data_IF_033238866591
#
_entry.id   IF_033238866591
#
_cell.length_a   1.000
_cell.length_b   1.000
_cell.length_c   1.000
_cell.angle_alpha   90.00
_cell.angle_beta   90.00
_cell.angle_gamma   90.00
#
_symmetry.space_group_name_H-M   'P 1'
#
loop_
_entity.id
_entity.type
_entity.pdbx_description
1 polymer ?
#
# COMPACT_ATOMS: atom_id res chain seq x y z
N UNK A 1 -21.54 13.74 0.29
CA UNK A 1 -20.75 13.56 1.96
C UNK A 1 -20.80 12.58 2.51
N UNK A 2 -21.56 11.24 2.67
CA UNK A 2 -22.08 9.93 2.86
C UNK A 2 -20.89 9.15 1.89
N UNK A 3 -20.47 9.51 0.84
CA UNK A 3 -19.49 8.57 0.11
C UNK A 3 -18.05 8.41 0.85
N UNK A 4 -17.42 9.93 1.23
CA UNK A 4 -16.68 10.02 1.95
C UNK A 4 -16.23 9.73 3.30
N UNK A 5 -17.63 9.46 4.29
CA UNK A 5 -17.22 8.72 5.37
C UNK A 5 -17.57 7.03 5.36
N UNK A 6 -17.96 6.53 4.23
CA UNK A 6 -18.32 5.13 3.68
C UNK A 6 -16.69 4.49 3.42
N UNK A 7 -16.00 5.40 2.22
CA UNK A 7 -14.86 5.35 2.13
C UNK A 7 -13.99 5.40 2.98
N UNK A 8 -13.94 5.98 4.27
CA UNK A 8 -12.91 6.56 5.13
C UNK A 8 -12.96 5.37 6.09
N UNK A 9 -14.53 4.82 6.23
CA UNK A 9 -14.94 3.49 7.01
C UNK A 9 -13.96 2.01 6.09
N UNK A 10 -14.62 2.20 5.03
CA UNK A 10 -14.21 0.48 4.82
C UNK A 10 -12.94 0.24 4.19
N UNK A 11 -11.93 1.67 4.20
CA UNK A 11 -10.36 1.61 3.63
C UNK A 11 -9.55 1.51 5.07
N UNK A 12 -10.76 2.08 6.17
CA UNK A 12 -9.92 2.06 7.44
C UNK A 12 -8.55 2.85 7.92
N UNK A 13 -9.63 3.96 6.64
CA UNK A 13 -8.84 5.49 7.09
C UNK A 13 -9.36 5.89 7.77
N UNK A 14 -7.99 6.60 9.17
CA UNK A 14 -8.64 6.88 10.58
C UNK A 14 -7.01 7.68 10.95
N UNK A 15 -7.43 8.47 11.96
CA UNK A 15 -6.13 9.07 12.60
C UNK A 15 -6.23 10.20 12.00
N UNK A 16 -4.75 10.26 11.59
CA UNK A 16 -3.97 11.04 10.90
C UNK A 16 -4.03 11.67 9.80
N UNK A 17 -4.92 10.81 9.05
CA UNK A 17 -5.37 10.62 7.47
C UNK A 17 -6.81 10.86 7.28
N UNK A 18 -7.37 11.61 6.33
CA UNK A 18 -8.89 11.75 5.97
C UNK A 18 -8.96 11.04 4.81
N UNK A 19 -10.19 10.85 4.42
CA UNK A 19 -11.06 10.85 3.21
C UNK A 19 -11.15 12.48 2.73
N UNK A 20 -10.27 13.43 1.60
CA UNK A 20 -10.50 14.47 1.48
C UNK A 20 -12.02 14.79 0.22
N UNK A 21 -11.33 13.39 -0.88
CA UNK A 21 -12.84 13.56 -1.70
C UNK A 21 -12.43 12.13 -2.71
N UNK A 22 -13.66 11.58 -3.58
CA UNK A 22 -14.26 10.58 -4.12
C UNK A 22 -14.63 10.87 -5.46
N UNK A 23 -14.39 10.24 -6.43
CA UNK A 23 -14.47 10.55 -7.75
C UNK A 23 -14.62 9.20 -8.58
N UNK A 24 -15.56 9.17 -8.86
CA UNK A 24 -16.38 8.49 -10.13
C UNK A 24 -15.35 8.41 -11.36
N UNK A 25 -14.50 7.11 -11.94
CA UNK A 25 -13.95 8.30 -13.40
C UNK A 25 -14.80 6.52 -14.09
N UNK A 26 -15.97 7.21 -14.69
CA UNK A 26 -16.76 6.00 -15.28
C UNK A 26 -16.14 5.25 -16.38
N UNK A 27 -15.06 6.91 -17.37
CA UNK A 27 -14.64 5.77 -18.77
C UNK A 27 -13.45 5.59 -18.23
N UNK A 28 -12.92 5.17 -17.46
CA UNK A 28 -11.48 4.72 -17.39
C UNK A 28 -12.24 3.13 -16.44
N UNK A 29 -13.09 2.81 -15.63
CA UNK A 29 -13.74 1.87 -14.62
C UNK A 29 -13.13 2.04 -13.47
N UNK A 30 -12.75 3.31 -13.02
CA UNK A 30 -11.83 3.80 -11.65
C UNK A 30 -12.73 4.01 -10.47
N UNK A 31 -12.40 4.19 -9.36
CA UNK A 31 -12.99 4.99 -8.14
C UNK A 31 -11.39 5.69 -7.71
N UNK A 32 -11.22 7.26 -7.60
CA UNK A 32 -10.22 8.01 -7.02
C UNK A 32 -10.77 8.32 -5.37
N UNK A 33 -9.93 7.77 -4.90
CA UNK A 33 -10.02 8.23 -3.39
C UNK A 33 -9.10 9.38 -3.00
N UNK A 34 -8.79 10.18 -3.16
CA UNK A 34 -8.38 11.30 -2.53
C UNK A 34 -8.39 11.31 -0.84
N UNK A 35 -7.11 10.93 -0.60
CA UNK A 35 -6.64 10.99 1.01
C UNK A 35 -5.57 11.93 1.65
N UNK A 36 -5.63 12.78 2.38
CA UNK A 36 -5.02 14.03 3.03
C UNK A 36 -4.97 13.40 4.23
N UNK A 37 -3.39 14.03 5.11
CA UNK A 37 -2.97 14.42 6.35
C UNK A 37 -3.44 15.36 7.19
N UNK A 38 -4.23 14.91 8.12
CA UNK A 38 -5.26 16.24 8.87
C UNK A 38 -3.89 17.11 9.32
N UNK A 39 -4.45 17.64 9.26
CA UNK A 39 -3.51 19.39 9.81
C UNK A 39 -2.94 19.04 11.51
N UNK A 40 -1.39 19.82 11.66
CA UNK A 40 -1.04 19.68 13.55
C UNK A 40 -0.23 17.87 13.14
N UNK A 41 0.03 17.06 12.70
CA UNK A 41 0.43 15.78 12.71
C UNK A 41 1.95 16.34 12.66
N UNK A 42 2.44 15.97 13.49
CA UNK A 42 3.97 15.84 13.89
C UNK A 42 4.70 15.04 12.94
N UNK A 43 5.92 15.44 12.39
CA UNK A 43 6.59 14.97 10.94
C UNK A 43 7.80 14.22 11.52
N UNK A 44 7.90 12.84 11.32
CA UNK A 44 9.11 11.87 11.94
C UNK A 44 9.70 11.33 10.86
N UNK A 45 11.00 10.97 10.92
CA UNK A 45 11.68 9.91 10.14
C UNK A 45 11.00 8.63 10.45
N UNK A 46 10.75 8.45 9.21
CA UNK A 46 10.19 6.77 8.68
C UNK A 46 11.25 5.30 9.38
N UNK A 47 12.35 6.06 9.38
CA UNK A 47 13.35 4.67 9.70
C UNK A 47 13.82 5.14 11.27
N UNK A 48 14.31 6.13 11.43
CA UNK A 48 14.80 6.42 13.76
C UNK A 48 13.51 6.85 14.10
N UNK A 49 12.42 7.53 13.72
CA UNK A 49 11.59 8.21 14.53
C UNK A 49 12.01 9.62 15.02
N UNK A 50 12.81 10.05 15.00
CA UNK A 50 13.33 11.51 15.31
C UNK A 50 12.14 12.36 14.40
N UNK A 51 11.75 13.17 15.34
CA UNK A 51 11.30 14.23 14.67
C UNK A 51 12.01 15.13 13.55
N UNK A 52 11.88 15.26 12.30
CA UNK A 52 12.46 15.90 11.16
C UNK A 52 11.54 17.14 10.79
N UNK A 53 11.59 18.40 10.23
CA UNK A 53 11.43 19.19 9.10
C UNK A 53 11.12 18.51 8.30
N UNK A 54 9.55 19.37 7.62
CA UNK A 54 9.09 18.61 6.30
C UNK A 54 10.22 19.89 5.36
N UNK A 55 10.56 18.60 4.02
CA UNK A 55 10.75 19.09 2.94
C UNK A 55 10.04 19.01 1.79
N UNK A 56 9.06 18.34 1.40
CA UNK A 56 7.93 18.85 0.10
C UNK A 56 7.29 18.15 0.54
N UNK A 57 6.22 17.73 -0.24
CA UNK A 57 4.98 16.81 -0.58
C UNK A 57 5.31 16.11 -2.35
N UNK A 58 4.78 14.58 -2.08
CA UNK A 58 5.09 14.34 -3.54
C UNK A 58 3.43 13.63 -3.70
N UNK A 59 3.00 13.79 -4.76
CA UNK A 59 1.77 12.92 -5.53
C UNK A 59 1.99 11.61 -5.37
N UNK A 60 0.87 10.51 -4.88
CA UNK A 60 1.06 8.80 -5.34
C UNK A 60 -0.25 8.55 -5.55
N UNK A 61 -0.10 7.24 -5.75
CA UNK A 61 -0.98 6.77 -6.50
C UNK A 61 -0.94 5.04 -5.99
N UNK A 62 -1.79 4.62 -5.31
CA UNK A 62 -2.07 3.14 -5.11
C UNK A 62 -2.77 2.54 -5.53
N UNK A 63 -3.21 1.59 -5.92
CA UNK A 63 -4.15 0.50 -6.56
C UNK A 63 -3.97 -0.42 -5.14
N UNK A 64 -5.94 -0.27 -5.04
CA UNK A 64 -6.45 -1.20 -3.89
C UNK A 64 -7.35 -1.98 -4.08
N UNK A 65 -8.16 -2.56 -3.35
CA UNK A 65 -9.17 -3.74 -3.85
C UNK A 65 -10.06 -3.11 -4.52
N UNK A 66 -10.52 -3.95 -5.74
CA UNK A 66 -12.02 -3.32 -6.12
C UNK A 66 -13.19 -2.63 -5.35
N UNK A 67 -14.01 -1.60 -5.92
CA UNK A 67 -15.03 -1.49 -5.65
C UNK A 67 -16.07 -1.51 -6.46
N UNK A 68 -16.96 -2.88 -5.80
CA UNK A 68 -17.81 -3.54 -7.08
C UNK A 68 -16.91 -3.53 -8.44
N UNK A 69 -17.08 -3.56 -9.81
CA UNK A 69 -16.86 -3.29 -10.59
C UNK A 69 -15.44 -2.44 -11.14
N UNK A 70 -15.66 -1.02 -10.11
CA UNK A 70 -14.50 -0.22 -10.40
C UNK A 70 -13.07 -0.86 -9.35
N UNK A 71 -11.85 -0.05 -10.51
CA UNK A 71 -11.08 -0.40 -9.90
C UNK A 71 -10.69 0.85 -8.47
N UNK A 72 -10.33 0.75 -7.27
CA UNK A 72 -9.80 1.84 -6.63
C UNK A 72 -8.87 2.09 -6.25
N UNK A 73 -8.52 3.34 -6.63
CA UNK A 73 -7.19 4.17 -6.40
C UNK A 73 -7.03 5.34 -5.43
N UNK A 74 -5.92 4.90 -4.01
CA UNK A 74 -6.00 5.73 -3.44
C UNK A 74 -4.84 6.79 -3.59
N UNK A 75 -5.43 8.09 -4.06
CA UNK A 75 -4.34 9.27 -4.75
C UNK A 75 -4.20 9.82 -3.47
N UNK A 76 -2.76 9.98 -2.78
CA UNK A 76 -2.44 11.25 -1.42
C UNK A 76 -1.03 12.00 -1.97
N UNK A 77 -0.90 13.33 -1.44
CA UNK A 77 0.04 13.77 -1.60
C UNK A 77 1.06 13.89 -0.45
N UNK A 78 1.93 12.78 -0.40
CA UNK A 78 2.85 12.21 1.10
C UNK A 78 3.84 13.04 1.07
N UNK A 79 4.26 13.51 2.42
CA UNK A 79 5.12 14.44 2.90
C UNK A 79 6.68 13.93 2.89
N UNK A 80 7.79 14.76 2.18
CA UNK A 80 8.96 14.22 2.64
C UNK A 80 9.10 14.74 3.77
N UNK A 81 10.32 14.47 5.06
CA UNK A 81 11.05 14.74 5.69
C UNK A 81 12.56 15.01 5.85
N UNK A 82 13.36 15.93 6.23
CA UNK A 82 14.64 16.32 6.17
C UNK A 82 15.56 15.54 7.90
N UNK A 83 15.67 14.30 7.62
CA UNK A 83 16.01 13.78 8.31
C UNK A 83 17.63 14.03 8.36
N UNK A 84 18.19 14.37 9.86
CA UNK A 84 19.55 14.59 10.04
C UNK A 84 20.28 13.35 9.62
N UNK A 85 19.75 11.92 9.46
CA UNK A 85 20.57 10.84 9.67
C UNK A 85 20.72 10.58 8.56
N UNK A 86 19.17 10.23 7.97
CA UNK A 86 19.13 9.70 6.63
C UNK A 86 18.32 10.33 5.55
N UNK A 87 18.46 11.42 5.38
CA UNK A 87 18.14 12.66 4.33
C UNK A 87 16.55 13.24 4.21
N UNK A 88 16.71 13.10 3.24
CA UNK A 88 15.28 13.41 2.76
C UNK A 88 14.37 11.71 2.57
N UNK A 89 13.21 11.82 2.94
CA UNK A 89 12.54 10.29 3.01
C UNK A 89 11.42 10.85 3.12
N UNK A 90 10.41 9.57 2.43
CA UNK A 90 9.19 9.77 2.51
C UNK A 90 8.36 9.44 3.32
N UNK A 91 7.66 9.96 4.23
CA UNK A 91 6.64 9.30 5.19
C UNK A 91 5.82 8.03 5.23
N UNK A 92 5.78 7.35 6.08
CA UNK A 92 5.06 6.31 6.00
C UNK A 92 3.51 6.22 6.24
N UNK A 93 2.65 5.92 4.66
CA UNK A 93 1.43 5.57 4.53
C UNK A 93 0.98 3.94 5.47
N UNK A 94 -0.26 4.46 6.22
CA UNK A 94 -0.56 2.95 6.94
C UNK A 94 -1.19 2.35 5.58
N UNK A 95 -1.66 2.68 4.38
CA UNK A 95 -2.36 1.40 3.63
C UNK A 95 -1.06 0.71 2.39
N UNK A 96 -0.02 1.42 2.65
CA UNK A 96 0.94 0.66 1.39
C UNK A 96 2.34 0.59 2.33
N UNK A 97 3.14 -0.21 1.74
CA UNK A 97 5.05 -0.22 2.31
C UNK A 97 5.33 0.55 1.26
N UNK A 98 6.72 1.01 1.87
CA UNK A 98 7.38 1.78 1.47
C UNK A 98 8.21 1.29 -0.18
N UNK A 99 8.14 2.48 -1.11
CA UNK A 99 7.96 2.31 -2.74
C UNK A 99 6.93 1.75 -3.34
N UNK A 100 5.92 0.98 -2.75
CA UNK A 100 4.65 -0.10 -3.29
C UNK A 100 4.13 1.22 -4.39
N UNK A 101 3.13 0.54 -5.27
CA UNK A 101 2.40 1.20 -6.21
C UNK A 101 0.98 0.56 -5.80
N UNK A 102 1.34 -0.70 -5.04
CA UNK A 102 -0.05 -1.20 -3.98
C UNK A 102 -0.65 -1.04 -3.10
N UNK A 103 -1.66 -1.05 -2.21
CA UNK A 103 -2.13 -1.46 -1.31
C UNK A 103 -1.97 -2.62 -0.41
N UNK A 104 -1.40 -2.75 0.97
CA UNK A 104 -1.37 -4.05 1.31
C UNK A 104 -2.13 -5.01 1.33
N UNK A 105 -3.86 -4.64 1.33
CA UNK A 105 -4.66 -5.24 1.43
C UNK A 105 -4.49 -5.93 -0.22
N UNK A 106 -4.10 -5.42 -1.12
CA UNK A 106 -4.40 -5.62 -2.67
C UNK A 106 -3.22 -6.70 -2.80
N UNK A 107 -1.85 -6.49 -1.81
CA UNK A 107 -1.13 -7.35 -2.03
C UNK A 107 -1.28 -8.45 -1.46
N UNK A 108 -1.84 -8.76 0.09
CA UNK A 108 -2.54 -9.75 -0.08
C UNK A 108 -3.35 -10.83 -1.15
N UNK A 109 -4.62 -9.89 -1.46
CA UNK A 109 -5.56 -10.97 -2.65
C UNK A 109 -4.31 -10.75 -3.56
N UNK A 110 -3.13 -10.49 -4.28
CA UNK A 110 -2.41 -10.99 -5.20
C UNK A 110 -1.72 -12.33 -4.73
N UNK A 111 -1.44 -12.26 -3.69
CA UNK A 111 -0.38 -13.26 -3.03
C UNK A 111 -1.01 -14.76 -2.96
N UNK A 112 -2.80 -14.53 -2.49
CA UNK A 112 -3.80 -15.67 -2.11
C UNK A 112 -3.70 -16.13 -4.03
N UNK A 113 -4.25 -15.43 -4.50
CA UNK A 113 -4.65 -15.77 -6.01
C UNK A 113 -3.15 -16.55 -6.33
N UNK A 114 -1.99 -16.03 -6.05
CA UNK A 114 -0.72 -16.98 -6.66
C UNK A 114 -0.60 -18.23 -6.05
N UNK A 115 -1.07 -18.78 -4.97
CA UNK A 115 -1.17 -20.30 -4.34
C UNK A 115 -2.37 -20.76 -5.36
N UNK A 116 -3.08 -20.59 -5.71
CA UNK A 116 -4.33 -20.41 -6.27
C UNK A 116 -3.95 -21.21 -7.71
N UNK A 117 -3.55 -20.23 -8.45
CA UNK A 117 -3.60 -20.15 -9.88
C UNK A 117 -1.76 -19.86 -10.35
N UNK A 118 -2.21 -19.80 -12.13
CA UNK A 118 -1.11 -19.94 -12.35
C UNK A 118 -0.34 -18.17 -12.65
N UNK A 119 0.54 -17.91 -12.79
CA UNK A 119 0.86 -16.10 -11.98
C UNK A 119 0.23 -15.48 -14.16
N UNK A 120 0.15 -15.88 -15.24
CA UNK A 120 -0.38 -15.18 -16.02
C UNK A 120 -1.98 -15.53 -15.80
N UNK A 121 -2.67 -16.52 -15.09
CA UNK A 121 -3.85 -16.36 -14.77
C UNK A 121 -4.68 -15.33 -13.65
N UNK A 122 -3.50 -15.08 -13.14
CA UNK A 122 -3.62 -13.95 -11.73
C UNK A 122 -3.09 -12.78 -12.39
N UNK A 123 -2.32 -12.97 -13.75
CA UNK A 123 -1.82 -11.57 -14.42
C UNK A 123 -3.18 -10.82 -15.56
N UNK A 124 -4.01 -11.86 -15.99
CA UNK A 124 -4.85 -11.52 -16.94
C UNK A 124 -6.13 -11.16 -15.58
N UNK A 125 -6.27 -11.85 -14.61
CA UNK A 125 -7.99 -11.30 -13.60
C UNK A 125 -7.49 -10.21 -13.28
N UNK A 126 -6.30 -9.83 -12.66
CA UNK A 126 -5.79 -8.76 -12.00
C UNK A 126 -5.34 -7.52 -13.03
N UNK A 127 -5.19 -7.81 -13.48
CA UNK A 127 -4.65 -6.67 -14.91
C UNK A 127 -3.50 -6.10 -14.29
N UNK A 128 -2.67 -7.09 -14.13
CA UNK A 128 -1.24 -7.15 -13.20
C UNK A 128 -0.30 -7.07 -14.59
N UNK A 129 1.17 -6.22 -15.22
CA UNK A 129 1.84 -6.32 -15.26
C UNK A 129 2.76 -7.45 -14.71
N UNK A 130 3.42 -8.13 -15.56
CA UNK A 130 4.71 -9.39 -14.79
C UNK A 130 5.64 -8.64 -13.94
N UNK A 131 5.87 -7.60 -14.10
CA UNK A 131 6.88 -6.61 -12.79
C UNK A 131 6.11 -6.46 -11.70
N UNK A 132 4.97 -5.61 -11.81
CA UNK A 132 4.12 -5.72 -10.53
C UNK A 132 3.89 -7.13 -9.97
N UNK A 133 3.54 -8.36 -10.45
CA UNK A 133 3.76 -9.33 -9.83
C UNK A 133 4.75 -9.64 -9.24
N UNK A 134 5.84 -10.17 -10.08
CA UNK A 134 6.62 -10.06 -9.39
C UNK A 134 7.50 -9.63 -8.09
N UNK A 135 7.50 -7.61 -8.50
CA UNK A 135 7.38 -6.97 -7.26
C UNK A 135 7.16 -7.66 -5.89
N UNK A 136 5.39 -7.60 -6.26
CA UNK A 136 4.17 -8.17 -4.87
C UNK A 136 4.79 -9.49 -4.01
N UNK A 137 5.39 -10.27 -4.58
CA UNK A 137 5.82 -11.82 -5.03
C UNK A 137 7.09 -11.52 -4.01
N UNK A 138 8.17 -10.84 -4.52
CA UNK A 138 9.28 -10.32 -3.57
C UNK A 138 9.35 -9.97 -2.11
N UNK A 139 8.41 -8.85 -2.27
CA UNK A 139 8.01 -8.18 -1.38
C UNK A 139 7.45 -8.79 0.17
N UNK A 140 6.50 -10.23 -0.68
CA UNK A 140 5.48 -10.80 0.35
C UNK A 140 6.73 -12.08 1.03
N UNK A 141 7.79 -12.20 0.20
CA UNK A 141 8.91 -13.63 0.36
C UNK A 141 9.76 -12.86 1.40
N UNK A 142 10.20 -11.52 1.42
CA UNK A 142 10.85 -10.23 2.16
C UNK A 142 10.09 -10.48 3.50
N UNK A 143 8.64 -10.41 3.67
CA UNK A 143 8.12 -10.57 4.63
C UNK A 143 8.03 -11.81 5.33
N UNK A 144 7.83 -12.74 4.45
CA UNK A 144 7.81 -14.43 5.06
C UNK A 144 9.07 -14.83 6.24
N UNK A 145 9.89 -14.66 5.01
CA UNK A 145 11.47 -14.83 5.85
C UNK A 145 11.70 -14.21 6.98
N UNK A 146 11.38 -12.88 7.17
CA UNK A 146 11.57 -11.57 8.07
C UNK A 146 10.76 -12.38 9.54
N UNK A 147 9.77 -12.95 9.21
CA UNK A 147 9.15 -14.06 10.16
C UNK A 147 8.84 -15.43 10.67
N UNK A 148 10.21 -15.74 9.84
CA UNK A 148 10.02 -17.44 9.87
C UNK A 148 11.01 -17.30 11.03
N UNK A 149 10.45 -18.45 12.12
CA UNK A 149 11.68 -19.09 13.07
C UNK A 149 12.82 -19.70 12.54
N UNK A 150 13.62 -19.26 13.16
CA UNK A 150 14.69 -20.78 13.00
C UNK A 150 14.23 -21.79 13.69
N UNK A 151 14.30 -23.08 13.11
CA UNK A 151 14.19 -24.36 13.50
C UNK A 151 15.67 -25.22 13.04
N UNK A 152 14.97 -26.06 14.44
CA UNK A 152 16.40 -27.18 14.55
C UNK A 152 15.87 -28.08 14.58
N UNK A 153 15.17 -28.91 13.52
CA UNK A 153 14.35 -29.83 13.18
C UNK A 153 15.80 -31.28 13.46
N UNK A 154 14.90 -32.39 14.43
CA UNK A 154 15.99 -33.10 14.55
C UNK A 154 15.46 -34.46 13.26
N UNK A 155 14.62 -34.49 12.68
CA UNK A 155 14.15 -35.20 11.15
C UNK A 155 13.59 -34.04 10.37
N UNK A 156 13.72 -34.25 9.08
CA UNK A 156 13.39 -33.49 7.99
C UNK A 156 12.81 -34.89 6.70
N UNK A 157 11.45 -34.64 6.79
CA UNK A 157 11.15 -35.34 5.54
C UNK A 157 10.57 -34.87 4.26
N UNK A 158 11.27 -35.38 3.14
CA UNK A 158 11.36 -34.79 1.64
C UNK A 158 10.50 -35.30 1.12
N UNK A 159 9.29 -34.97 0.45
CA UNK A 159 8.34 -35.47 -0.66
C UNK A 159 8.50 -35.03 -1.96
#
# INVERSE_FOLDING_TARGET
MKDKELYAQILGIHKSWRVADVELKEPTGEVEVFVERKPGVQQTCPICGDASSGYDKRRRRWRHLDTCEYKTILVADVPRVQCKKHGVVMVKVPWAEPGSRFSVLFEALVINWLKEASTQAVSRQLELSWNAIDGIMQRAVKRGMARRASLDPKHIGVD
#
